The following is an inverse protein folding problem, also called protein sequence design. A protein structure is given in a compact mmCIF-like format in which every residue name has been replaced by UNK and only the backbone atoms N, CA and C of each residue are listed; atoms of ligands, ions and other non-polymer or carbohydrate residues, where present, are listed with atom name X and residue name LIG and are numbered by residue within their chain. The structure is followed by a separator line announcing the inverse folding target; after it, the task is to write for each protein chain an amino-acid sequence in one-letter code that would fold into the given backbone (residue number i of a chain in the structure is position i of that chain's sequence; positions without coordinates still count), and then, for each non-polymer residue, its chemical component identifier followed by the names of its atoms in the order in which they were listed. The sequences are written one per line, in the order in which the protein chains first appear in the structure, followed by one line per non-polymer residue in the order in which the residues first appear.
data_IF_265663731364
#
_entry.id   IF_265663731364
#
_cell.length_a   1.000
_cell.length_b   1.000
_cell.length_c   1.000
_cell.angle_alpha   90.00
_cell.angle_beta   90.00
_cell.angle_gamma   90.00
#
_symmetry.space_group_name_H-M   'P 1'
#
loop_
_entity.id
_entity.type
_entity.pdbx_description
1 polymer ?
#
# COMPACT_ATOMS: atom_id res chain seq x y z
N UNK A 1 -1.74 -28.76 -22.50
CA UNK A 1 -1.65 -27.57 -22.36
C UNK A 1 -3.25 -26.72 -21.93
N UNK A 2 -3.61 -26.57 -20.92
CA UNK A 2 -5.18 -26.42 -20.97
C UNK A 2 -5.24 -24.44 -20.18
N UNK A 3 -5.67 -24.42 -21.13
CA UNK A 3 -6.12 -22.53 -21.17
C UNK A 3 -6.96 -22.34 -19.66
N UNK A 4 -5.59 -22.05 -18.48
CA UNK A 4 -6.27 -21.39 -17.89
C UNK A 4 -6.98 -19.97 -18.13
N UNK A 5 -8.46 -19.96 -17.74
CA UNK A 5 -9.50 -19.43 -18.01
C UNK A 5 -8.69 -17.97 -17.28
N UNK A 6 -9.25 -16.30 -17.88
CA UNK A 6 -9.08 -15.50 -16.79
C UNK A 6 -10.16 -15.47 -15.45
N UNK A 7 -10.57 -16.87 -15.08
CA UNK A 7 -11.28 -16.82 -14.01
C UNK A 7 -10.53 -16.42 -12.42
N UNK A 8 -9.35 -17.77 -13.18
CA UNK A 8 -8.19 -17.90 -12.35
C UNK A 8 -7.57 -16.57 -11.79
N UNK A 9 -7.44 -15.43 -12.73
CA UNK A 9 -6.53 -14.16 -12.32
C UNK A 9 -7.29 -13.70 -11.37
N UNK A 10 -8.56 -13.74 -10.94
CA UNK A 10 -9.08 -12.92 -10.08
C UNK A 10 -9.64 -13.69 -8.80
N UNK A 11 -8.92 -14.85 -8.72
CA UNK A 11 -8.84 -15.64 -7.45
C UNK A 11 -8.58 -14.50 -6.41
N UNK A 12 -8.39 -15.19 -5.02
CA UNK A 12 -7.45 -14.61 -4.09
C UNK A 12 -5.43 -15.36 -4.17
N UNK A 13 -4.62 -14.60 -3.64
CA UNK A 13 -3.53 -15.05 -3.71
C UNK A 13 -3.18 -16.87 -2.94
N UNK A 14 -4.31 -16.58 -2.12
CA UNK A 14 -4.07 -17.73 -1.28
C UNK A 14 -4.82 -18.92 -1.60
N UNK A 15 -5.87 -18.44 -2.39
CA UNK A 15 -6.32 -19.70 -2.92
C UNK A 15 -5.49 -20.03 -4.36
N UNK A 16 -4.83 -19.42 -4.62
CA UNK A 16 -3.66 -19.78 -6.06
C UNK A 16 -2.43 -20.38 -5.50
N UNK A 17 -2.31 -19.94 -4.43
CA UNK A 17 -0.99 -20.62 -3.93
C UNK A 17 -1.46 -22.56 -3.35
N UNK A 18 -2.57 -22.23 -2.82
CA UNK A 18 -3.27 -23.50 -2.31
C UNK A 18 -3.10 -24.69 -3.92
N UNK A 19 -3.80 -24.06 -4.70
CA UNK A 19 -4.29 -24.76 -6.43
C UNK A 19 -2.98 -25.43 -6.68
N UNK A 20 -1.92 -24.19 -6.78
CA UNK A 20 -0.57 -24.94 -7.58
C UNK A 20 0.09 -26.11 -6.65
N UNK A 21 0.38 -25.78 -5.26
CA UNK A 21 0.68 -26.43 -3.93
C UNK A 21 -0.38 -27.73 -4.07
N UNK A 22 -1.31 -28.11 -4.56
CA UNK A 22 -2.24 -29.58 -4.85
C UNK A 22 -1.73 -29.81 -6.29
N UNK A 23 -0.80 -29.04 -7.06
CA UNK A 23 -0.84 -29.46 -8.76
C UNK A 23 -2.30 -29.02 -9.84
N UNK A 24 -2.97 -28.48 -9.21
CA UNK A 24 -4.61 -28.43 -9.68
C UNK A 24 -4.65 -27.40 -11.06
N UNK A 25 -3.26 -26.20 -10.39
CA UNK A 25 -3.03 -25.70 -12.10
C UNK A 25 -1.38 -25.14 -11.56
N UNK A 26 -0.74 -24.92 -12.52
CA UNK A 26 1.12 -24.71 -12.59
C UNK A 26 1.47 -23.11 -12.26
N UNK A 27 2.45 -23.00 -11.70
CA UNK A 27 2.78 -21.74 -11.43
C UNK A 27 3.39 -21.29 -13.39
N UNK A 28 3.86 -22.12 -13.84
CA UNK A 28 4.33 -21.36 -15.53
C UNK A 28 2.51 -21.17 -15.63
N UNK A 29 1.47 -21.98 -16.21
CA UNK A 29 0.16 -21.67 -16.46
C UNK A 29 -0.47 -20.32 -15.97
N UNK A 30 -0.35 -20.49 -14.75
CA UNK A 30 -1.06 -18.91 -14.24
C UNK A 30 -0.13 -18.18 -14.68
N UNK A 31 1.11 -17.98 -14.53
CA UNK A 31 2.22 -16.65 -15.24
C UNK A 31 2.08 -16.31 -16.48
N UNK A 32 1.79 -17.42 -17.09
CA UNK A 32 1.34 -17.14 -18.74
C UNK A 32 -0.65 -16.51 -18.79
N UNK A 33 -1.43 -16.75 -17.65
CA UNK A 33 -2.47 -16.34 -17.59
C UNK A 33 -2.03 -14.85 -17.69
N UNK A 34 -1.60 -14.46 -16.28
CA UNK A 34 -1.42 -12.89 -16.10
C UNK A 34 -0.85 -12.24 -16.94
N UNK A 35 0.18 -12.54 -17.63
CA UNK A 35 1.26 -11.83 -18.87
C UNK A 35 0.26 -11.73 -19.85
N UNK A 36 -0.44 -12.53 -20.71
CA UNK A 36 -1.52 -12.35 -21.27
C UNK A 36 -2.69 -11.00 -21.06
N UNK A 37 -3.31 -11.35 -19.87
CA UNK A 37 -3.79 -10.17 -19.60
C UNK A 37 -3.33 -8.97 -19.15
N UNK A 38 -1.84 -8.98 -18.80
CA UNK A 38 -1.39 -7.90 -18.64
C UNK A 38 -0.79 -7.17 -20.23
N UNK A 39 -0.56 -8.10 -20.56
CA UNK A 39 -0.42 -7.33 -22.74
C UNK A 39 -1.99 -7.04 -22.94
N UNK A 40 -2.70 -7.42 -22.83
CA UNK A 40 -4.49 -6.86 -23.14
C UNK A 40 -4.65 -5.61 -22.21
N UNK A 41 -4.47 -5.42 -21.14
CA UNK A 41 -4.91 -4.18 -20.51
C UNK A 41 -3.95 -3.07 -20.07
N UNK A 42 -3.22 -3.50 -20.38
CA UNK A 42 -1.55 -2.36 -19.66
C UNK A 42 -1.68 -1.21 -20.65
N UNK A 43 -1.72 -1.39 -21.83
CA UNK A 43 -1.72 -0.19 -22.86
C UNK A 43 -2.62 0.65 -22.17
N UNK A 44 -3.65 0.53 -22.16
CA UNK A 44 -5.13 0.99 -21.35
C UNK A 44 -4.72 1.50 -20.20
N UNK A 45 -4.22 0.97 -18.97
CA UNK A 45 -3.65 1.21 -17.60
C UNK A 45 -2.71 1.39 -17.00
N UNK A 46 -1.69 1.60 -17.58
CA UNK A 46 -0.42 1.91 -17.66
C UNK A 46 -0.21 1.54 -16.27
N UNK A 47 -0.39 0.77 -15.84
CA UNK A 47 0.27 0.75 -14.02
C UNK A 47 1.17 -0.50 -13.56
N UNK A 48 1.99 -0.62 -14.84
CA UNK A 48 3.82 -1.08 -15.08
C UNK A 48 4.80 -0.09 -15.51
N UNK A 49 5.69 0.27 -14.99
CA UNK A 49 6.66 0.78 -15.05
C UNK A 49 7.76 0.23 -16.12
N UNK A 50 7.54 -1.46 -15.94
CA UNK A 50 8.56 -2.87 -16.63
C UNK A 50 7.86 -3.66 -16.45
N UNK A 51 7.07 -4.68 -17.39
CA UNK A 51 6.94 -5.73 -17.13
C UNK A 51 8.65 -6.65 -17.53
N UNK A 52 8.13 -7.95 -16.59
CA UNK A 52 8.95 -8.87 -16.64
C UNK A 52 8.90 -9.96 -17.38
N UNK A 53 8.95 -10.17 -18.43
CA UNK A 53 8.08 -11.45 -18.75
C UNK A 53 9.09 -12.45 -18.85
N UNK A 54 9.51 -12.71 -19.43
CA UNK A 54 10.99 -13.59 -19.69
C UNK A 54 11.22 -14.05 -18.15
N UNK A 55 11.68 -13.30 -17.39
CA UNK A 55 12.43 -13.81 -16.00
C UNK A 55 11.03 -14.17 -15.32
N UNK A 56 9.85 -13.74 -15.63
CA UNK A 56 8.69 -14.17 -14.62
C UNK A 56 8.54 -15.97 -15.50
N UNK A 57 8.39 -15.98 -16.36
CA UNK A 57 8.41 -17.19 -17.15
C UNK A 57 9.54 -18.38 -16.24
N UNK A 58 10.62 -17.82 -16.15
CA UNK A 58 11.76 -18.97 -15.43
C UNK A 58 11.53 -18.60 -14.29
N UNK A 59 11.62 -17.73 -13.64
CA UNK A 59 11.15 -18.07 -12.46
C UNK A 59 9.59 -18.87 -12.10
N UNK A 60 8.71 -19.22 -13.02
CA UNK A 60 7.47 -19.79 -12.89
C UNK A 60 7.78 -21.15 -13.23
N UNK A 61 8.72 -21.59 -14.29
CA UNK A 61 9.14 -23.12 -14.37
C UNK A 61 9.77 -23.66 -13.24
N UNK A 62 11.12 -22.72 -12.60
CA UNK A 62 11.29 -23.24 -11.45
C UNK A 62 10.64 -23.48 -10.01
N UNK A 63 9.46 -22.55 -10.03
CA UNK A 63 9.00 -23.37 -9.31
C UNK A 63 8.13 -24.53 -9.16
N UNK A 64 7.79 -24.61 -10.06
CA UNK A 64 6.61 -25.46 -10.62
C UNK A 64 7.79 -27.01 -10.32
N UNK A 65 8.88 -27.12 -11.03
CA UNK A 65 9.97 -27.94 -10.85
C UNK A 65 10.20 -28.43 -9.27
N UNK A 66 10.23 -26.95 -8.32
CA UNK A 66 10.49 -27.56 -7.03
C UNK A 66 9.09 -28.09 -6.32
N UNK A 67 8.07 -27.63 -6.67
CA UNK A 67 7.25 -28.11 -6.21
C UNK A 67 6.43 -29.83 -6.32
N UNK A 68 6.97 -29.89 -7.64
CA UNK A 68 6.44 -31.61 -8.13
C UNK A 68 7.70 -32.14 -7.42
N UNK A 69 9.36 -31.62 -7.05
CA UNK A 69 9.98 -32.26 -6.15
C UNK A 69 9.90 -32.10 -4.41
N UNK A 70 8.53 -31.77 -4.47
CA UNK A 70 8.54 -31.44 -3.18
C UNK A 70 9.00 -30.75 -1.92
N UNK A 71 9.99 -29.37 -2.71
CA UNK A 71 10.50 -28.47 -1.98
C UNK A 71 9.60 -27.06 -1.76
N UNK A 72 8.16 -27.71 -1.41
CA UNK A 72 7.03 -26.21 -1.24
C UNK A 72 7.79 -25.40 0.11
N UNK A 73 7.83 -23.70 -0.75
CA UNK A 73 8.44 -22.81 0.39
C UNK A 73 7.30 -22.15 0.99
N UNK A 74 5.99 -21.93 0.71
CA UNK A 74 5.16 -21.06 1.68
C UNK A 74 3.65 -20.61 0.61
N UNK A 75 3.29 -20.08 1.31
CA UNK A 75 1.83 -19.62 0.32
C UNK A 75 1.69 -19.27 -0.53
N UNK A 76 3.09 -18.24 -0.89
CA UNK A 76 3.33 -17.31 -2.07
C UNK A 76 4.71 -18.32 -3.07
N UNK A 77 5.14 -19.68 -3.19
CA UNK A 77 5.65 -20.45 -4.00
C UNK A 77 4.89 -20.36 -5.37
N UNK A 78 5.75 -19.92 -6.27
CA UNK A 78 5.17 -19.66 -7.89
C UNK A 78 3.99 -18.99 -7.68
N UNK A 79 3.45 -17.95 -7.37
CA UNK A 79 2.70 -17.30 -7.59
C UNK A 79 2.83 -15.58 -7.83
N UNK A 80 2.41 -14.66 -8.67
CA UNK A 80 3.13 -14.23 -9.25
C UNK A 80 2.41 -12.61 -8.56
N UNK A 81 3.88 -12.04 -8.33
CA UNK A 81 3.30 -10.60 -7.17
C UNK A 81 4.34 -9.65 -7.84
N UNK A 82 3.36 -7.95 -8.23
CA UNK A 82 4.54 -6.97 -8.38
C UNK A 82 5.15 -6.23 -7.66
N UNK A 83 6.25 -5.61 -7.99
CA UNK A 83 6.34 -4.64 -6.97
C UNK A 83 6.87 -3.26 -7.49
N UNK A 84 6.82 -2.33 -6.26
CA UNK A 84 6.33 -0.77 -6.82
C UNK A 84 8.16 -0.43 -7.53
N UNK A 85 8.08 0.61 -8.44
CA UNK A 85 9.61 1.02 -9.27
C UNK A 85 10.07 1.59 -8.15
N UNK A 86 10.15 1.49 -7.04
CA UNK A 86 11.14 2.21 -5.63
C UNK A 86 11.80 0.89 -5.04
N UNK A 87 11.46 -0.39 -5.61
CA UNK A 87 12.33 -1.58 -4.95
C UNK A 87 12.98 -1.85 -5.82
N UNK A 88 14.78 -2.11 -5.64
CA UNK A 88 15.88 -2.79 -6.22
C UNK A 88 15.57 -4.16 -6.77
N UNK A 89 15.74 -4.15 -7.70
CA UNK A 89 16.18 -5.53 -8.41
C UNK A 89 17.22 -5.94 -9.07
N UNK A 90 18.06 -6.91 -8.71
CA UNK A 90 19.25 -7.21 -9.43
C UNK A 90 19.29 -7.22 -10.96
N UNK A 91 20.05 -6.50 -11.51
CA UNK A 91 19.78 -6.18 -12.96
C UNK A 91 19.05 -5.63 -13.77
N UNK A 92 17.82 -5.35 -13.04
CA UNK A 92 16.49 -4.25 -13.57
C UNK A 92 16.69 -3.12 -13.11
N UNK A 93 16.38 -2.25 -14.05
CA UNK A 93 16.29 -0.79 -13.99
C UNK A 93 15.05 -0.66 -12.90
N UNK A 94 15.48 0.96 -11.77
CA UNK A 94 14.96 0.87 -11.37
C UNK A 94 14.84 2.88 -10.95
N UNK A 95 13.75 3.12 -11.44
CA UNK A 95 13.91 4.62 -11.88
C UNK A 95 12.92 5.38 -10.74
N UNK A 96 12.05 5.26 -9.63
CA UNK A 96 11.36 5.45 -8.79
C UNK A 96 10.55 6.97 -9.29
N UNK A 97 10.01 6.64 -10.82
CA UNK A 97 9.31 7.55 -11.32
C UNK A 97 9.83 8.38 -11.68
N UNK A 98 10.95 8.95 -11.30
CA UNK A 98 12.34 9.43 -11.74
C UNK A 98 12.84 10.13 -13.12
N UNK A 99 13.21 10.65 -13.90
CA UNK A 99 14.16 10.58 -14.98
C UNK A 99 16.09 10.70 -14.26
N UNK A 100 15.87 10.91 -13.09
CA UNK A 100 17.26 11.36 -12.42
C UNK A 100 17.78 9.90 -13.00
N UNK A 101 17.21 9.02 -12.23
CA UNK A 101 17.36 7.78 -11.34
C UNK A 101 17.01 6.68 -13.38
N UNK A 102 17.08 7.11 -14.16
CA UNK A 102 16.34 6.32 -15.37
C UNK A 102 17.37 5.51 -16.28
N UNK A 103 18.72 6.17 -15.94
CA UNK A 103 19.60 4.52 -16.35
C UNK A 103 20.47 3.61 -14.70
N UNK A 104 19.76 3.95 -13.94
CA UNK A 104 19.72 3.33 -12.24
C UNK A 104 19.70 1.97 -12.42
N UNK A 105 21.07 1.19 -12.26
CA UNK A 105 20.63 -0.57 -12.57
C UNK A 105 20.91 -0.93 -11.29
N UNK A 106 20.46 -1.20 -10.48
CA UNK A 106 21.28 -1.83 -9.09
C UNK A 106 22.20 -3.24 -9.08
N UNK A 107 22.67 -3.35 -8.36
CA UNK A 107 23.80 -4.52 -8.48
C UNK A 107 23.16 -5.68 -7.45
N UNK A 108 22.08 -5.58 -6.62
CA UNK A 108 21.83 -6.13 -5.81
C UNK A 108 20.13 -6.66 -5.18
N UNK A 109 19.32 -7.22 -4.81
CA UNK A 109 17.79 -7.06 -4.57
C UNK A 109 18.01 -6.51 -3.28
N UNK A 110 17.15 -5.28 -3.26
CA UNK A 110 15.87 -4.90 -1.90
C UNK A 110 15.52 -5.79 -1.04
N UNK A 111 15.90 -6.01 0.29
CA UNK A 111 15.46 -6.78 1.09
C UNK A 111 13.89 -7.74 0.75
N UNK A 112 12.61 -6.48 0.54
CA UNK A 112 11.52 -7.13 0.41
C UNK A 112 12.20 -7.78 -1.04
N UNK A 113 12.23 -7.55 -1.65
CA UNK A 113 12.22 -8.47 -3.13
C UNK A 113 13.98 -9.92 -3.02
N UNK A 114 14.53 -9.59 -2.35
CA UNK A 114 15.15 -11.15 -1.96
C UNK A 114 14.10 -11.88 -0.89
N UNK A 115 13.20 -11.40 -0.53
CA UNK A 115 12.09 -12.12 0.91
C UNK A 115 11.38 -12.65 -0.25
N UNK A 116 10.65 -11.58 -0.97
CA UNK A 116 9.84 -12.53 -2.02
C UNK A 116 10.45 -13.91 -2.51
N UNK A 117 11.76 -13.93 -3.40
CA UNK A 117 12.10 -14.63 -4.27
C UNK A 117 12.37 -16.15 -3.10
N UNK A 118 12.98 -15.99 -2.14
CA UNK A 118 13.26 -16.51 -0.72
C UNK A 118 11.86 -17.79 -0.15
N UNK A 119 10.62 -16.62 -0.34
CA UNK A 119 9.16 -16.91 -0.21
C UNK A 119 8.88 -18.07 -1.40
N UNK A 120 9.81 -18.06 -2.73
CA UNK A 120 9.36 -18.73 -4.13
C UNK A 120 8.35 -17.73 -4.90
N UNK A 121 7.90 -16.50 -4.07
CA UNK A 121 6.80 -16.02 -5.44
C UNK A 121 7.92 -15.39 -6.52
N UNK A 122 7.26 -15.03 -7.91
CA UNK A 122 7.37 -14.87 -8.75
C UNK A 122 7.09 -13.45 -8.89
N UNK A 123 8.46 -12.90 -9.06
CA UNK A 123 8.30 -11.02 -9.82
C UNK A 123 7.73 -11.06 -11.14
N UNK A 124 6.18 -10.57 -11.34
CA UNK A 124 6.16 -10.53 -12.42
C UNK A 124 6.25 -8.77 -13.39
N UNK A 125 6.71 -7.81 -12.18
CA UNK A 125 7.08 -6.65 -12.78
C UNK A 125 7.63 -5.74 -11.58
N UNK A 126 8.45 -4.12 -12.44
CA UNK A 126 7.98 -3.46 -11.20
C UNK A 126 6.62 -2.39 -11.76
N UNK A 127 6.05 -1.80 -10.91
CA UNK A 127 4.84 -0.94 -11.10
C UNK A 127 4.80 0.14 -11.06
N UNK A 128 4.14 0.86 -12.01
CA UNK A 128 4.40 2.69 -12.18
C UNK A 128 3.32 3.29 -11.25
N UNK A 129 4.62 4.06 -10.45
CA UNK A 129 4.20 5.71 -9.91
C UNK A 129 4.62 6.69 -9.88
N UNK A 130 4.19 7.83 -9.20
CA UNK A 130 4.84 8.98 -9.12
C UNK A 130 6.30 9.04 -8.48
N UNK A 131 6.78 10.44 -9.08
CA UNK A 131 8.05 10.66 -8.80
C UNK A 131 8.58 10.98 -7.92
N UNK A 132 9.56 10.08 -7.37
CA UNK A 132 10.30 10.29 -5.67
C UNK A 132 9.32 9.76 -4.92
N UNK A 133 8.19 8.97 -5.20
CA UNK A 133 6.65 8.57 -4.56
C UNK A 133 6.13 9.87 -3.89
N UNK A 134 6.82 10.94 -4.58
CA UNK A 134 6.19 12.29 -3.65
C UNK A 134 4.83 12.39 -4.23
N UNK A 135 3.70 13.82 -4.46
CA UNK A 135 2.72 13.78 -4.80
C UNK A 135 2.17 13.42 -6.35
N UNK A 136 2.95 13.93 -7.23
CA UNK A 136 2.83 13.98 -8.88
C UNK A 136 3.87 12.87 -9.33
N UNK A 137 3.13 12.69 -10.69
CA UNK A 137 4.03 12.43 -12.14
C UNK A 137 5.00 12.94 -12.48
N UNK A 138 6.26 12.52 -12.78
CA UNK A 138 6.81 13.59 -13.50
C UNK A 138 5.90 13.75 -14.71
N UNK A 139 6.39 14.90 -15.24
CA UNK A 139 5.84 15.30 -16.52
C UNK A 139 5.97 14.53 -17.96
N UNK A 140 7.17 13.52 -17.97
CA UNK A 140 6.97 12.92 -19.61
C UNK A 140 6.73 11.61 -18.52
N UNK A 141 6.19 11.40 -17.59
CA UNK A 141 5.61 9.52 -17.58
C UNK A 141 3.96 9.38 -17.47
N UNK A 142 3.67 8.51 -18.23
CA UNK A 142 2.39 8.80 -18.39
C UNK A 142 1.21 8.03 -16.94
N UNK A 143 0.73 8.81 -16.20
CA UNK A 143 0.47 8.49 -15.24
C UNK A 143 -0.90 7.22 -15.68
N UNK A 144 -0.88 6.50 -14.46
CA UNK A 144 -2.07 5.07 -14.09
C UNK A 144 -3.44 5.44 -14.63
N UNK A 145 -4.03 5.24 -15.03
CA UNK A 145 -5.50 5.02 -15.14
C UNK A 145 -6.10 3.92 -13.82
N UNK A 146 -7.65 4.54 -13.10
CA UNK A 146 -8.22 3.75 -12.48
C UNK A 146 -8.71 3.14 -13.69
N UNK A 147 -9.13 1.37 -13.24
CA UNK A 147 -9.63 0.49 -14.12
C UNK A 147 -11.05 0.59 -13.92
N UNK A 148 -11.76 1.55 -12.35
CA UNK A 148 -13.15 1.74 -12.51
C UNK A 148 -13.40 2.36 -13.18
N UNK A 149 -13.00 3.42 -13.38
CA UNK A 149 -13.18 4.71 -14.39
C UNK A 149 -11.71 5.13 -14.83
N UNK A 150 -11.85 5.92 -15.94
CA UNK A 150 -10.88 6.90 -16.54
C UNK A 150 -11.18 7.90 -15.85
N UNK A 151 -12.10 8.69 -15.31
CA UNK A 151 -12.08 10.05 -14.98
C UNK A 151 -11.65 9.84 -13.34
N UNK A 152 -11.77 9.15 -13.00
CA UNK A 152 -11.48 8.75 -11.19
C UNK A 152 -9.85 8.98 -11.31
N UNK A 153 -9.76 9.31 -9.61
CA UNK A 153 -8.09 8.96 -9.71
C UNK A 153 -7.43 7.62 -9.29
N UNK A 154 -6.35 6.94 -8.86
CA UNK A 154 -6.25 6.02 -9.07
C UNK A 154 -5.60 6.01 -7.24
N UNK A 155 -5.36 6.78 -6.63
CA UNK A 155 -4.70 7.44 -5.32
C UNK A 155 -3.08 7.13 -5.76
N UNK A 156 -2.25 8.26 -4.98
CA UNK A 156 -0.78 7.86 -4.81
C UNK A 156 0.44 7.67 -4.02
N UNK A 157 1.22 7.53 -3.78
CA UNK A 157 1.92 7.24 -5.21
C UNK A 157 2.48 5.66 -5.60
N UNK A 158 1.48 5.14 -5.06
CA UNK A 158 1.60 3.47 -5.44
C UNK A 158 0.02 2.97 -6.05
N UNK A 159 0.33 3.96 -7.07
CA UNK A 159 -1.00 4.16 -8.10
C UNK A 159 -1.09 2.57 -9.20
N UNK A 160 0.33 2.00 -9.74
CA UNK A 160 0.48 1.05 -10.42
C UNK A 160 0.22 -0.47 -9.91
N UNK A 161 0.52 -0.25 -8.25
CA UNK A 161 0.36 -0.95 -7.48
C UNK A 161 -1.00 -1.68 -7.11
N UNK A 162 -1.63 -0.82 -6.65
CA UNK A 162 -3.32 -0.40 -7.14
C UNK A 162 -3.93 -0.98 -8.16
N UNK A 163 -3.70 -0.70 -8.89
CA UNK A 163 -4.34 -0.68 -10.74
C UNK A 163 -3.93 -1.99 -10.76
N UNK A 164 -3.19 -2.31 -10.67
CA UNK A 164 -2.35 -3.88 -11.29
C UNK A 164 -3.13 -5.03 -10.66
N UNK A 165 -3.42 -4.61 -8.63
CA UNK A 165 -4.09 -5.27 -7.76
C UNK A 165 -5.42 -5.41 -8.44
N UNK A 166 -6.73 -4.38 -8.54
CA UNK A 166 -7.40 -4.00 -8.77
C UNK A 166 -8.05 -4.97 -10.23
N UNK A 167 -7.16 -5.02 -11.38
CA UNK A 167 -7.67 -4.98 -12.49
C UNK A 167 -6.92 -6.74 -12.79
N UNK A 168 -6.61 -7.50 -11.94
CA UNK A 168 -6.03 -8.91 -11.49
C UNK A 168 -4.96 -8.82 -12.82
N UNK A 169 -3.81 -8.02 -12.47
CA UNK A 169 -2.54 -8.14 -13.56
C UNK A 169 -1.59 -8.80 -12.46
N UNK A 170 -1.92 -8.92 -11.27
CA UNK A 170 -0.57 -9.55 -10.13
C UNK A 170 -1.76 -9.86 -9.09
N UNK A 171 -1.66 -10.76 -8.61
CA UNK A 171 -2.23 -11.56 -6.77
C UNK A 171 -1.93 -10.49 -5.45
N UNK A 172 -0.52 -9.59 -5.71
CA UNK A 172 -0.38 -8.87 -4.84
C UNK A 172 0.67 -8.08 -5.26
N UNK A 173 0.80 -6.74 -4.44
CA UNK A 173 2.06 -6.05 -4.65
C UNK A 173 2.91 -5.45 -3.78
N UNK A 174 4.06 -5.21 -3.67
CA UNK A 174 4.92 -3.93 -2.84
C UNK A 174 4.43 -2.94 -2.74
N UNK A 175 3.98 -1.89 -1.94
CA UNK A 175 3.94 -0.45 -2.10
C UNK A 175 4.63 0.04 -0.64
N UNK A 176 4.66 1.57 -1.38
CA UNK A 176 5.32 1.96 0.00
C UNK A 176 3.97 3.07 0.70
N UNK A 177 4.63 3.75 1.44
CA UNK A 177 3.59 4.88 2.20
C UNK A 177 4.55 5.68 3.18
N UNK A 178 4.08 7.01 3.03
CA UNK A 178 5.08 8.21 3.60
C UNK A 178 3.52 9.19 3.89
N UNK A 179 2.69 9.28 3.98
CA UNK A 179 1.13 10.08 3.98
C UNK A 179 -0.07 9.36 3.61
N UNK A 180 0.31 8.34 2.95
CA UNK A 180 -1.03 7.61 2.59
C UNK A 180 -1.15 7.01 1.41
N UNK A 181 0.09 6.81 1.00
CA UNK A 181 0.81 6.27 -0.22
C UNK A 181 0.64 4.62 -0.36
N UNK A 182 -0.10 3.89 0.51
CA UNK A 182 -0.49 2.72 -0.04
C UNK A 182 -2.05 2.76 0.50
N UNK A 183 -2.51 3.41 1.28
CA UNK A 183 -4.21 3.95 1.57
C UNK A 183 -4.86 4.20 0.67
N UNK A 184 -4.52 5.64 0.24
CA UNK A 184 -5.42 6.21 -1.12
C UNK A 184 -5.25 5.76 -2.25
N UNK A 185 -4.51 4.79 -2.82
CA UNK A 185 -4.30 3.90 -4.11
C UNK A 185 -5.12 2.66 -3.32
N UNK A 186 -5.35 1.80 -2.48
CA UNK A 186 -6.21 0.99 -1.96
C UNK A 186 -7.65 1.26 -2.16
N UNK A 187 -7.60 2.63 -1.33
CA UNK A 187 -9.19 3.10 -1.02
C UNK A 187 -10.06 3.14 -2.69
N UNK A 188 -8.57 4.11 -3.57
CA UNK A 188 -9.36 4.59 -5.40
C UNK A 188 -9.57 3.37 -6.44
N UNK A 189 -9.06 2.03 -5.54
CA UNK A 189 -9.04 1.03 -6.17
C UNK A 189 -9.99 -0.29 -5.93
N UNK A 190 -10.22 0.18 -4.69
CA UNK A 190 -11.63 -0.85 -4.29
C UNK A 190 -10.55 -2.12 -3.53
N UNK A 191 -9.07 -2.22 -3.52
CA UNK A 191 -8.27 -3.26 -2.63
C UNK A 191 -8.17 -2.87 -1.42
N UNK A 192 -7.47 -3.99 -1.21
CA UNK A 192 -6.62 -4.17 0.41
C UNK A 192 -5.44 -3.63 0.38
N UNK A 193 -5.01 -2.44 1.39
CA UNK A 193 -3.82 -2.07 1.41
C UNK A 193 -3.52 -1.91 3.58
N UNK A 194 -2.01 -2.70 3.29
CA UNK A 194 -1.62 -2.98 4.55
C UNK A 194 0.10 -1.79 4.71
N UNK A 195 -0.30 -0.78 5.59
CA UNK A 195 0.55 0.14 6.09
C UNK A 195 1.10 -0.19 7.32
N UNK A 196 2.71 -1.14 7.19
CA UNK A 196 2.57 -1.78 8.66
C UNK A 196 3.18 -0.72 9.79
N UNK A 197 3.45 -0.95 10.77
CA UNK A 197 4.44 -0.60 11.69
C UNK A 197 5.97 0.46 11.35
N UNK A 198 5.72 1.32 11.41
CA UNK A 198 7.34 2.04 10.95
C UNK A 198 8.50 1.00 11.49
N UNK A 199 9.48 0.80 10.81
CA UNK A 199 10.64 -0.30 10.91
C UNK A 199 9.90 -1.86 10.87
N UNK A 200 8.66 -1.84 10.76
CA UNK A 200 8.50 -3.73 10.61
C UNK A 200 9.35 -4.43 9.28
N UNK A 201 8.91 -3.31 8.07
CA UNK A 201 9.57 -3.58 7.14
C UNK A 201 11.34 -3.08 6.50
N UNK A 202 11.56 -3.86 6.25
CA UNK A 202 13.54 -3.26 5.95
C UNK A 202 13.11 -2.32 4.70
N UNK A 203 14.17 -1.37 4.64
CA UNK A 203 14.04 0.03 3.94
C UNK A 203 15.41 -0.53 3.17
N UNK A 204 16.07 -1.36 2.83
CA UNK A 204 17.40 -1.35 2.63
C UNK A 204 16.85 -2.15 1.00
N UNK A 205 17.65 -1.26 0.11
CA UNK A 205 16.89 -1.28 -1.30
C UNK A 205 16.22 -0.63 -1.76
N UNK A 206 15.66 0.37 -1.36
CA UNK A 206 14.22 0.96 -1.74
C UNK A 206 14.77 2.59 -1.84
N UNK A 207 14.03 3.69 -3.09
CA UNK A 207 14.27 4.42 -3.01
C UNK A 207 13.57 5.08 -1.92
N UNK A 208 14.09 5.84 -1.11
CA UNK A 208 13.29 6.79 0.25
C UNK A 208 12.78 8.00 -0.52
N UNK A 209 11.57 8.24 0.19
CA UNK A 209 10.91 9.92 -0.36
C UNK A 209 11.40 10.78 1.34
N UNK A 210 11.22 10.05 2.58
CA UNK A 210 11.50 10.45 3.68
C UNK A 210 11.32 9.47 4.31
N UNK A 211 12.60 9.09 5.00
CA UNK A 211 13.05 8.06 5.59
C UNK A 211 12.55 7.47 7.06
N UNK A 212 12.35 8.85 7.87
CA UNK A 212 11.35 8.66 8.89
C UNK A 212 10.11 8.04 8.94
N UNK A 213 9.62 8.65 7.77
CA UNK A 213 8.20 8.48 7.44
C UNK A 213 7.80 7.30 6.54
N UNK A 214 8.55 6.47 5.99
CA UNK A 214 8.57 5.98 4.68
C UNK A 214 8.27 4.57 5.17
N UNK A 215 7.13 3.49 5.13
CA UNK A 215 6.57 2.81 5.28
C UNK A 215 7.00 1.32 3.88
N UNK A 216 7.26 0.21 3.74
CA UNK A 216 6.63 -0.32 2.80
C UNK A 216 5.51 -1.28 3.52
N UNK A 217 4.91 -1.73 2.81
CA UNK A 217 3.87 -2.42 3.09
C UNK A 217 2.99 -2.92 1.84
N UNK A 218 2.16 -3.64 1.60
CA UNK A 218 1.41 -4.22 0.42
C UNK A 218 0.14 -3.77 0.03
N UNK A 219 -0.03 -4.23 -1.16
CA UNK A 219 -1.77 -4.15 -1.35
C UNK A 219 -1.91 -5.55 -2.52
N UNK A 220 -3.21 -6.15 -1.64
CA UNK A 220 -3.77 -7.26 -2.37
C UNK A 220 -5.67 -6.91 -2.73
N UNK A 221 -6.01 -8.26 -3.10
CA UNK A 221 -7.19 -8.04 -3.08
C UNK A 221 -8.08 -8.13 -1.52
N UNK A 222 -7.61 -9.28 -0.99
CA UNK A 222 -7.46 -9.15 0.40
C UNK A 222 -6.73 -9.11 1.48
N UNK A 223 -7.67 -8.79 3.17
CA UNK A 223 -6.50 -8.38 4.19
C UNK A 223 -5.87 -9.99 4.73
N UNK A 224 -6.33 -11.27 4.58
CA UNK A 224 -5.63 -12.20 4.01
C UNK A 224 -4.34 -12.20 3.25
N UNK A 225 -4.23 -12.10 2.24
CA UNK A 225 -3.20 -12.04 1.29
C UNK A 225 -2.53 -11.22 1.10
N UNK A 226 -2.97 -9.78 1.61
CA UNK A 226 -2.13 -8.56 1.91
C UNK A 226 -1.27 -9.08 3.36
N UNK A 227 -1.73 -9.60 4.50
CA UNK A 227 -1.17 -10.48 5.40
C UNK A 227 0.36 -11.58 5.18
N UNK A 228 -0.08 -12.05 4.11
CA UNK A 228 0.55 -13.20 3.64
C UNK A 228 1.95 -12.64 3.41
N UNK A 229 1.85 -11.58 2.18
CA UNK A 229 2.54 -10.98 1.51
C UNK A 229 3.66 -10.41 2.80
N UNK A 230 3.12 -9.44 3.58
CA UNK A 230 3.44 -8.79 5.07
C UNK A 230 4.36 -9.85 5.65
N UNK A 231 3.85 -11.15 6.12
CA UNK A 231 4.80 -12.16 6.65
C UNK A 231 6.04 -12.73 6.05
N UNK A 232 6.13 -13.17 4.40
CA UNK A 232 7.32 -12.77 3.81
C UNK A 232 8.24 -11.59 4.31
N UNK A 233 7.83 -10.50 4.21
CA UNK A 233 8.98 -9.68 3.89
C UNK A 233 9.34 -8.72 5.14
N UNK A 234 8.50 -9.24 6.15
CA UNK A 234 8.97 -8.35 7.16
C UNK A 234 9.73 -9.16 8.33
N UNK A 235 10.34 -8.30 9.41
CA UNK A 235 11.56 -8.40 10.30
C UNK A 235 12.57 -7.67 10.01
N UNK A 236 13.60 -7.97 11.21
CA UNK A 236 14.77 -7.75 11.30
C UNK A 236 15.69 -7.42 10.19
N UNK A 237 16.42 -6.61 9.82
CA UNK A 237 17.55 -7.26 8.77
C UNK A 237 19.11 -6.11 8.66
N UNK A 238 19.97 -6.85 9.17
CA UNK A 238 21.55 -6.10 9.27
C UNK A 238 21.69 -5.66 8.45
N UNK A 239 21.10 -4.89 7.06
CA UNK A 239 21.05 -4.07 6.16
C UNK A 239 21.00 -2.60 6.30
N UNK A 240 19.87 -2.89 7.04
CA UNK A 240 18.66 -1.98 7.60
C UNK A 240 18.28 -1.58 9.27
N UNK A 241 19.18 -0.74 10.02
CA UNK A 241 19.36 -0.93 11.10
C UNK A 241 18.00 -0.36 11.84
N UNK A 242 17.28 0.34 10.95
CA UNK A 242 15.68 0.79 11.30
C UNK A 242 14.61 -0.18 11.33
N UNK A 243 15.11 -1.11 10.91
CA UNK A 243 14.27 -2.45 10.53
C UNK A 243 13.93 -3.37 12.01
N UNK A 244 12.93 -3.45 12.47
CA UNK A 244 12.74 -3.65 13.75
C UNK A 244 13.27 -5.28 13.74
N UNK A 245 13.20 -5.47 15.32
CA UNK A 245 13.54 -6.75 15.60
C UNK A 245 12.42 -7.90 16.15
N UNK A 246 11.42 -7.36 16.05
CA UNK A 246 10.10 -7.65 16.95
C UNK A 246 9.72 -9.05 15.86
N UNK A 247 9.19 -10.06 16.47
CA UNK A 247 8.89 -11.05 16.01
C UNK A 247 7.98 -10.80 14.64
N UNK A 248 7.96 -11.59 13.92
CA UNK A 248 6.40 -11.64 12.95
C UNK A 248 5.59 -12.64 13.09
N UNK A 249 4.65 -11.90 13.30
CA UNK A 249 3.36 -13.02 13.78
C UNK A 249 2.96 -14.15 12.30
N UNK A 250 2.22 -15.09 12.99
CA UNK A 250 1.73 -16.35 11.66
C UNK A 250 0.56 -15.33 11.60
N UNK A 251 0.48 -14.51 10.11
CA UNK A 251 -0.88 -13.98 9.52
C UNK A 251 -1.58 -15.09 8.81
N UNK A 252 -1.20 -16.42 9.09
CA UNK A 252 -2.08 -17.13 8.21
C UNK A 252 -2.83 -17.77 9.12
N UNK A 253 -2.63 -17.14 10.65
CA UNK A 253 -3.33 -17.67 12.08
C UNK A 253 -4.88 -16.68 12.27
N UNK A 254 -4.46 -15.58 11.24
CA UNK A 254 -5.77 -14.48 11.32
C UNK A 254 -7.48 -15.26 11.01
N UNK A 255 -7.28 -16.16 10.12
CA UNK A 255 -8.55 -16.86 10.03
C UNK A 255 -8.79 -17.73 11.03
N UNK A 256 -8.35 -18.19 12.08
CA UNK A 256 -8.71 -18.66 12.58
C UNK A 256 -9.92 -18.28 13.81
N UNK A 257 -9.55 -16.41 13.95
CA UNK A 257 -9.81 -15.50 14.69
C UNK A 257 -10.77 -14.63 14.42
N UNK A 258 -11.92 -15.14 14.59
CA UNK A 258 -13.03 -13.69 14.66
C UNK A 258 -12.98 -12.50 15.53
N UNK A 259 -13.68 -11.47 15.25
CA UNK A 259 -13.47 -10.24 16.07
C UNK A 259 -13.98 -10.31 17.23
N UNK A 260 -14.97 -11.25 17.98
CA UNK A 260 -15.51 -11.09 18.80
C UNK A 260 -14.81 -10.61 20.18
N UNK A 261 -15.17 -9.84 20.55
CA UNK A 261 -15.01 -9.41 22.26
C UNK A 261 -13.90 -8.58 21.95
N UNK A 262 -13.35 -8.05 20.48
CA UNK A 262 -12.31 -6.92 20.49
C UNK A 262 -12.94 -5.74 20.49
N UNK A 263 -12.24 -4.59 21.37
CA UNK A 263 -12.99 -3.33 21.15
C UNK A 263 -12.20 -2.87 20.18
N UNK A 264 -13.13 -1.95 18.88
CA UNK A 264 -12.79 -1.15 18.30
C UNK A 264 -13.39 -0.12 18.68
N UNK A 265 -12.50 1.33 18.95
CA UNK A 265 -12.78 2.37 18.95
C UNK A 265 -13.18 2.95 17.70
N UNK A 266 -14.06 4.03 17.83
CA UNK A 266 -14.56 5.00 16.96
C UNK A 266 -14.55 6.28 17.81
N UNK A 267 -14.26 7.57 16.80
CA UNK A 267 -14.04 8.56 17.06
C UNK A 267 -15.30 9.40 16.61
N UNK A 268 -16.95 9.99 16.96
CA UNK A 268 -17.55 10.89 16.21
C UNK A 268 -17.18 12.06 15.70
N UNK A 269 -16.77 12.49 16.72
CA UNK A 269 -16.12 14.11 16.25
C UNK A 269 -14.94 13.96 15.31
N UNK A 270 -13.95 13.09 14.86
CA UNK A 270 -12.98 12.98 14.28
C UNK A 270 -13.52 12.61 12.87
N UNK A 271 -14.56 11.62 13.06
CA UNK A 271 -15.06 10.89 11.90
C UNK A 271 -16.56 11.69 10.82
N UNK A 272 -17.33 12.33 11.84
CA UNK A 272 -18.47 13.17 11.49
C UNK A 272 -18.41 14.78 10.71
N UNK A 273 -17.09 15.73 11.33
CA UNK A 273 -17.05 16.61 11.69
C UNK A 273 -16.64 16.89 9.98
N UNK A 274 -16.88 17.30 8.90
CA UNK A 274 -16.77 17.63 7.46
C UNK A 274 -16.45 16.48 6.63
N UNK A 275 -17.03 15.43 6.82
CA UNK A 275 -16.84 13.84 6.67
C UNK A 275 -18.19 14.11 4.88
N UNK A 276 -17.92 14.09 4.17
CA UNK A 276 -19.18 13.33 3.38
C UNK A 276 -20.31 12.30 3.39
N UNK A 277 -21.33 12.55 3.01
CA UNK A 277 -22.26 11.78 3.71
C UNK A 277 -22.35 10.19 3.36
N UNK A 278 -21.70 9.81 2.14
CA UNK A 278 -21.41 8.47 1.46
C UNK A 278 -20.56 7.93 2.10
N UNK A 279 -18.91 8.11 2.76
CA UNK A 279 -18.34 8.29 3.56
C UNK A 279 -18.62 8.05 5.41
N UNK A 280 -20.09 8.53 5.71
CA UNK A 280 -20.25 8.66 6.91
C UNK A 280 -21.54 7.19 7.01
N UNK A 281 -22.18 7.25 5.63
CA UNK A 281 -22.88 5.62 5.49
C UNK A 281 -21.71 4.48 5.19
N UNK A 282 -20.89 4.50 4.81
CA UNK A 282 -20.26 3.48 4.91
C UNK A 282 -18.93 3.17 6.08
N UNK A 283 -19.27 4.31 7.26
CA UNK A 283 -18.39 4.08 8.03
C UNK A 283 -19.59 3.28 9.39
N UNK A 284 -20.64 3.60 9.08
CA UNK A 284 -21.86 3.51 9.96
C UNK A 284 -22.41 1.78 9.62
N UNK A 285 -22.06 1.60 8.30
CA UNK A 285 -22.34 -0.12 8.02
C UNK A 285 -21.25 -0.93 8.09
N UNK A 286 -20.08 -0.25 8.69
CA UNK A 286 -19.02 -0.74 8.49
C UNK A 286 -19.15 -1.34 10.15
N UNK A 287 -19.10 -0.18 11.17
CA UNK A 287 -19.72 -0.26 12.11
C UNK A 287 -20.74 -1.53 12.71
N UNK A 288 -21.47 -1.63 12.07
CA UNK A 288 -23.20 -2.61 12.39
C UNK A 288 -22.19 -4.05 11.76
N UNK A 289 -22.03 -3.93 11.02
CA UNK A 289 -21.10 -5.35 10.55
C UNK A 289 -19.77 -5.82 11.61
N UNK A 290 -19.12 -5.17 12.52
CA UNK A 290 -18.41 -5.77 13.01
C UNK A 290 -19.16 -5.76 14.66
N UNK A 291 -20.10 -4.92 14.81
CA UNK A 291 -21.18 -5.48 16.07
C UNK A 291 -21.47 -6.53 15.92
N UNK A 292 -21.97 -7.09 14.61
CA UNK A 292 -22.56 -8.35 14.45
C UNK A 292 -22.21 -9.64 14.13
N UNK A 293 -20.42 -9.17 13.89
CA UNK A 293 -19.49 -10.18 13.84
C UNK A 293 -18.93 -10.21 15.77
N UNK A 294 -19.73 -9.64 17.03
CA UNK A 294 -18.87 -9.64 18.32
C UNK A 294 -18.37 -8.57 18.59
N UNK A 295 -17.67 -7.51 17.68
CA UNK A 295 -17.09 -6.97 18.44
C UNK A 295 -18.09 -5.50 18.84
N UNK A 296 -16.94 -5.41 20.12
CA UNK A 296 -17.60 -4.01 20.89
C UNK A 296 -17.04 -2.71 20.01
N UNK A 297 -18.36 -1.61 20.10
CA UNK A 297 -17.86 -0.68 19.37
C UNK A 297 -17.60 0.42 20.41
N UNK A 298 -16.60 0.90 20.46
CA UNK A 298 -16.53 1.59 21.87
C UNK A 298 -16.18 3.51 21.36
N UNK A 299 -16.86 4.03 22.23
CA UNK A 299 -16.57 5.96 21.67
C UNK A 299 -15.08 6.31 22.10
N UNK A 300 -14.33 6.96 21.50
CA UNK A 300 -12.95 7.82 21.84
C UNK A 300 -13.10 8.99 21.30
N UNK A 301 -11.76 9.48 21.59
CA UNK A 301 -11.37 10.64 21.41
C UNK A 301 -10.18 10.51 20.71
N UNK A 302 -9.67 10.83 19.31
CA UNK A 302 -8.78 10.70 18.95
C UNK A 302 -7.65 12.26 19.52
N UNK A 303 -6.67 11.89 19.54
CA UNK A 303 -5.46 13.03 19.54
C UNK A 303 -5.85 13.78 18.33
N UNK A 304 -5.85 15.33 18.71
CA UNK A 304 -6.00 16.41 17.62
C UNK A 304 -4.47 15.89 16.39
N UNK A 305 -5.21 15.95 15.66
CA UNK A 305 -4.34 15.51 14.05
C UNK A 305 -3.80 16.97 13.66
N UNK A 306 -4.48 18.44 13.75
CA UNK A 306 -4.56 19.33 12.86
C UNK A 306 -2.78 19.86 13.02
N UNK A 307 -1.79 19.77 14.42
CA UNK A 307 -0.34 19.85 14.10
C UNK A 307 0.31 18.86 13.16
N UNK A 308 -0.02 17.53 13.33
CA UNK A 308 0.74 16.65 12.61
C UNK A 308 0.23 16.57 11.27
N UNK A 309 -0.76 17.27 11.06
CA UNK A 309 -1.02 17.45 9.16
C UNK A 309 -0.07 18.46 8.81
N UNK A 310 0.04 19.48 9.66
CA UNK A 310 0.58 20.92 9.24
C UNK A 310 2.42 20.53 9.30
N UNK A 311 3.01 20.03 10.34
CA UNK A 311 3.80 19.11 9.89
C UNK A 311 4.48 18.57 9.03
N UNK A 312 3.73 17.74 8.53
CA UNK A 312 3.95 16.33 7.78
C UNK A 312 4.96 16.83 6.60
N UNK A 313 4.23 17.97 5.62
CA UNK A 313 4.81 18.92 4.80
C UNK A 313 6.24 19.15 5.24
N UNK A 314 6.76 19.84 6.12
CA UNK A 314 7.79 20.27 6.22
C UNK A 314 9.45 19.32 6.73
N UNK A 315 8.08 18.20 7.56
CA UNK A 315 8.92 16.97 7.68
C UNK A 315 9.92 15.85 6.70
N UNK A 316 8.88 16.12 5.62
CA UNK A 316 8.48 15.18 4.63
C UNK A 316 9.84 15.91 3.21
N UNK A 317 9.53 17.51 4.04
CA UNK A 317 10.44 18.06 2.67
C UNK A 317 11.64 18.28 2.73
N UNK A 318 12.12 18.39 4.15
CA UNK A 318 13.49 18.10 4.37
C UNK A 318 14.69 17.14 4.31
N UNK A 319 13.40 15.83 4.68
CA UNK A 319 13.81 14.46 4.55
C UNK A 319 14.32 14.30 2.88
N UNK A 320 13.27 14.56 2.68
CA UNK A 320 13.56 14.75 0.64
C UNK A 320 14.58 15.75 -0.03
N UNK A 321 14.91 16.63 0.77
CA UNK A 321 16.16 17.55 0.69
C UNK A 321 17.03 16.69 1.17
N UNK A 322 17.52 16.20 1.61
CA UNK A 322 18.63 15.35 1.98
C UNK A 322 18.54 13.87 1.03
N UNK A 323 17.64 13.45 1.02
CA UNK A 323 17.73 11.98 -0.17
C UNK A 323 17.89 12.69 -1.29
N UNK A 324 17.90 13.96 -2.00
CA UNK A 324 18.27 14.00 -3.20
C UNK A 324 19.20 15.21 -3.50
N UNK A 325 20.02 15.77 -2.11
CA UNK A 325 21.04 16.92 -1.93
C UNK A 325 22.27 16.85 -3.24
N UNK A 326 22.56 15.22 -3.59
CA UNK A 326 23.72 15.18 -4.27
C UNK A 326 23.26 14.92 -5.79
N UNK A 327 21.85 14.84 -6.30
CA UNK A 327 21.61 14.45 -7.38
C UNK A 327 20.82 15.22 -7.94
N UNK A 328 20.08 16.89 -6.89
CA UNK A 328 19.14 17.39 -7.71
C UNK A 328 20.06 18.58 -7.64
N UNK A 329 21.09 19.22 -7.06
CA UNK A 329 22.63 20.28 -7.52
C UNK A 329 22.88 20.22 -8.86
N UNK A 330 23.30 18.80 -9.42
CA UNK A 330 24.05 18.03 -11.04
C UNK A 330 22.91 18.47 -11.82
N UNK A 331 21.53 17.77 -11.55
CA UNK A 331 20.73 17.56 -12.47
C UNK A 331 18.98 18.02 -12.43
N UNK A 332 19.30 19.43 -11.66
CA UNK A 332 17.87 20.01 -11.79
C UNK A 332 17.26 19.86 -12.49
N UNK A 333 17.19 20.14 -13.76
CA UNK A 333 16.36 20.35 -15.08
C UNK A 333 15.68 18.89 -15.59
N UNK A 334 15.80 17.88 -14.51
CA UNK A 334 15.48 16.31 -14.60
C UNK A 334 14.42 15.93 -13.81
N UNK A 335 14.14 17.04 -13.12
CA UNK A 335 13.01 16.83 -11.94
C UNK A 335 11.94 17.74 -12.55
N UNK A 336 10.96 17.21 -11.65
CA UNK A 336 9.15 17.60 -12.26
C UNK A 336 9.10 18.93 -11.23
N UNK A 337 8.57 19.65 -11.46
CA UNK A 337 8.10 20.64 -10.52
C UNK A 337 8.01 20.42 -9.34
N UNK A 338 7.20 19.41 -9.08
CA UNK A 338 6.53 19.41 -7.89
C UNK A 338 7.50 18.85 -7.06
N UNK A 339 8.16 17.71 -7.23
CA UNK A 339 9.23 16.96 -6.51
C UNK A 339 10.54 17.90 -6.10
N UNK A 340 10.93 18.86 -7.42
CA UNK A 340 11.80 20.08 -7.23
C UNK A 340 11.25 21.07 -5.81
N UNK A 341 9.44 21.52 -6.00
CA UNK A 341 9.40 22.39 -5.47
C UNK A 341 9.38 21.85 -3.60
N UNK A 342 9.15 21.04 -3.20
CA UNK A 342 9.10 19.91 -2.18
C UNK A 342 10.58 19.89 -1.74
N UNK A 343 11.31 19.52 -2.45
CA UNK A 343 13.21 19.85 -2.47
C UNK A 343 13.38 20.77 -1.43
N UNK A 344 13.16 21.93 -2.33
CA UNK A 344 13.60 23.43 -2.17
C UNK A 344 13.11 23.93 -0.61
N UNK A 345 11.80 23.78 -0.83
CA UNK A 345 11.14 24.06 0.58
C UNK A 345 11.54 23.25 2.00
N UNK A 346 12.03 22.40 1.69
CA UNK A 346 12.97 21.48 2.88
C UNK A 346 14.47 21.95 2.76
N UNK A 347 15.06 22.51 1.77
CA UNK A 347 16.23 23.23 2.00
C UNK A 347 15.86 24.86 3.17
N UNK A 348 14.81 25.55 3.28
CA UNK A 348 14.14 26.46 3.94
C UNK A 348 13.98 26.15 4.76
N UNK A 349 13.81 24.81 5.61
CA UNK A 349 13.19 24.58 6.66
C UNK A 349 13.99 25.10 7.90
N UNK A 350 14.17 25.63 8.59
CA UNK A 350 15.07 26.04 9.63
C UNK A 350 15.36 24.01 10.56
N UNK A 351 16.49 24.19 10.90
CA UNK A 351 17.15 23.47 11.84
C UNK A 351 16.02 23.55 13.35
N UNK A 352 15.90 24.62 13.59
CA UNK A 352 15.20 24.41 14.90
C UNK A 352 13.70 23.99 14.82
N UNK A 353 12.89 24.53 13.56
CA UNK A 353 11.90 24.19 13.29
C UNK A 353 11.26 22.52 13.00
N UNK A 354 12.50 22.03 12.49
CA UNK A 354 12.78 20.76 12.24
C UNK A 354 13.07 19.94 13.67
N UNK A 355 13.62 20.48 14.39
CA UNK A 355 13.62 19.80 15.59
C UNK A 355 12.47 20.29 16.14
N UNK A 356 11.85 21.11 16.40
CA UNK A 356 10.58 21.13 16.96
C UNK A 356 9.73 20.02 16.07
N UNK A 357 9.01 19.69 14.93
CA UNK A 357 8.78 18.61 14.17
C UNK A 357 8.52 17.33 15.00
N UNK A 358 10.18 17.08 15.47
CA UNK A 358 10.58 15.87 16.00
C UNK A 358 10.08 15.31 17.14
N UNK A 359 9.91 16.51 18.01
CA UNK A 359 9.22 16.63 19.25
C UNK A 359 7.75 16.72 19.33
N UNK A 360 7.27 17.11 18.59
CA UNK A 360 5.92 17.06 18.39
C UNK A 360 5.36 15.40 18.26
N UNK A 361 6.03 15.23 17.16
CA UNK A 361 5.83 13.77 16.09
C UNK A 361 5.79 12.66 17.34
N UNK A 362 6.99 13.00 18.25
CA UNK A 362 7.30 12.25 19.34
C UNK A 362 6.08 11.94 20.40
N UNK A 363 5.58 13.32 20.67
CA UNK A 363 4.62 13.37 21.70
C UNK A 363 3.33 12.91 21.32
N UNK A 364 2.93 13.00 19.62
CA UNK A 364 1.80 12.76 19.10
C UNK A 364 1.53 10.94 19.20
N UNK A 365 2.71 10.80 18.56
CA UNK A 365 2.93 8.97 18.34
C UNK A 365 2.19 8.38 20.18
N UNK A 366 3.06 9.21 21.28
CA UNK A 366 2.74 8.45 22.49
C UNK A 366 0.89 8.61 22.74
N UNK A 367 0.72 10.03 22.27
CA UNK A 367 -0.85 10.12 22.59
C UNK A 367 -1.64 8.87 21.64
N UNK A 368 -1.40 8.38 20.43
CA UNK A 368 -1.75 7.56 19.86
C UNK A 368 -1.52 5.91 20.49
N UNK A 369 -0.75 5.75 20.63
CA UNK A 369 -0.31 4.55 21.12
C UNK A 369 -0.50 4.56 22.57
N UNK A 370 -1.28 5.58 23.70
CA UNK A 370 -1.79 5.19 24.31
C UNK A 370 -3.44 4.84 24.28
N UNK A 371 -3.60 5.03 23.27
CA UNK A 371 -5.65 5.30 23.35
C UNK A 371 -5.64 3.41 22.93
N UNK A 372 -4.75 2.26 22.39
CA UNK A 372 -4.48 1.07 22.93
C UNK A 372 -4.45 0.46 24.04
N UNK A 373 -4.57 1.27 24.98
CA UNK A 373 -5.04 0.77 26.13
C UNK A 373 -6.30 0.10 26.58
N UNK A 374 -6.91 1.11 25.70
CA UNK A 374 -8.44 1.02 26.30
C UNK A 374 -9.38 0.06 24.57
N UNK A 375 -8.49 0.62 23.82
CA UNK A 375 -9.23 -0.34 22.05
C UNK A 375 -8.80 -1.24 22.17
N UNK A 376 -8.40 -2.25 21.07
CA UNK A 376 -7.56 -2.94 20.61
C UNK A 376 -7.60 -2.76 18.66
N UNK A 377 -8.70 -1.44 18.63
CA UNK A 377 -8.81 -1.22 16.88
C UNK A 377 -9.00 0.05 17.04
N UNK A 378 -8.93 1.03 16.06
CA UNK A 378 -9.73 2.23 15.78
C UNK A 378 -10.23 1.82 13.84
N UNK A 379 -11.74 2.46 14.00
CA UNK A 379 -11.99 2.43 12.42
C UNK A 379 -12.04 3.78 12.35
N UNK A 380 -11.88 4.07 10.80
CA UNK A 380 -11.70 5.74 10.41
C UNK A 380 -11.85 5.45 9.30
N UNK A 381 -12.05 6.66 8.36
CA UNK A 381 -12.21 7.14 6.98
C UNK A 381 -10.85 7.16 6.62
N UNK A 382 -10.29 6.54 5.15
CA UNK A 382 -9.21 6.92 4.43
C UNK A 382 -8.90 8.32 4.23
N UNK A 383 -10.22 8.80 3.81
CA UNK A 383 -10.18 10.36 3.27
C UNK A 383 -11.60 10.91 3.92
N UNK A 384 -12.00 12.02 4.09
CA UNK A 384 -13.89 12.69 4.18
C UNK A 384 -14.11 12.52 2.90
N UNK A 385 -13.58 12.28 1.86
CA UNK A 385 -14.53 12.31 0.52
C UNK A 385 -15.13 11.70 -0.26
N UNK A 386 -16.30 11.04 -1.10
CA UNK A 386 -16.18 10.26 -1.60
C UNK A 386 -15.16 9.70 -3.00
N UNK A 387 -15.17 9.22 -3.65
CA UNK A 387 -14.31 9.06 -4.49
C UNK A 387 -14.07 10.21 -5.63
N UNK A 388 -12.30 10.44 -5.54
CA UNK A 388 -12.27 11.86 -6.23
C UNK A 388 -11.98 11.11 -7.49
N UNK A 389 -12.62 12.50 -8.31
CA UNK A 389 -12.48 12.92 -9.62
C UNK A 389 -10.63 13.04 -9.85
N UNK A 390 -10.52 13.03 -11.14
CA UNK A 390 -8.96 13.25 -11.83
C UNK A 390 -9.26 15.19 -11.78
N UNK A 391 -10.59 15.10 -12.20
CA UNK A 391 -10.55 17.11 -11.90
C UNK A 391 -10.53 17.27 -10.59
N UNK A 392 -11.07 16.93 -9.73
CA UNK A 392 -10.56 17.41 -8.26
C UNK A 392 -9.56 17.71 -8.38
N UNK A 393 -8.77 16.06 -8.18
CA UNK A 393 -7.29 16.20 -7.75
C UNK A 393 -6.32 17.03 -8.42
N UNK A 394 -6.58 17.84 -10.44
CA UNK A 394 -5.97 18.72 -10.66
C UNK A 394 -5.69 19.81 -9.88
N UNK A 395 -6.60 20.32 -8.91
CA UNK A 395 -7.03 21.45 -8.45
C UNK A 395 -6.09 21.71 -6.46
N UNK A 396 -6.10 20.51 -6.33
CA UNK A 396 -5.58 19.73 -5.45
C UNK A 396 -4.38 21.02 -4.56
N UNK A 397 -3.72 21.01 -5.71
CA UNK A 397 -2.15 21.56 -4.80
C UNK A 397 -2.36 23.65 -4.98
N UNK A 398 -3.96 23.98 -5.74
CA UNK A 398 -3.80 24.91 -5.47
C UNK A 398 -4.49 25.64 -4.34
N UNK A 399 -5.27 24.47 -3.50
CA UNK A 399 -6.60 24.55 -2.46
C UNK A 399 -5.94 23.98 -1.62
N UNK A 400 -5.03 24.75 -0.30
CA UNK A 400 -4.20 23.81 1.26
C UNK A 400 -5.80 23.39 1.65
N UNK A 401 -7.17 23.97 2.08
CA UNK A 401 -7.46 23.82 2.64
C UNK A 401 -8.06 21.89 2.04
N UNK A 402 -8.14 21.93 1.37
CA UNK A 402 -8.49 20.56 0.40
C UNK A 402 -7.29 19.48 0.53
N UNK A 403 -6.14 20.02 0.61
CA UNK A 403 -4.78 18.79 0.70
C UNK A 403 -4.67 18.79 2.08
N UNK A 404 -5.02 19.80 3.42
CA UNK A 404 -5.31 19.02 4.48
C UNK A 404 -6.20 18.05 4.82
N UNK A 405 -7.59 18.65 4.31
CA UNK A 405 -8.27 17.31 4.72
C UNK A 405 -8.61 15.94 4.06
N UNK A 406 -7.63 15.83 3.15
CA UNK A 406 -7.08 14.59 2.50
C UNK A 406 -5.78 13.81 3.56
N UNK A 407 -5.51 14.84 4.03
CA UNK A 407 -4.09 14.45 4.90
C UNK A 407 -4.20 13.75 6.39
N UNK A 408 -6.17 14.27 6.52
CA UNK A 408 -5.81 14.48 7.83
C UNK A 408 -6.43 12.78 8.46
N UNK A 409 -6.68 12.10 7.47
CA UNK A 409 -6.93 10.28 8.02
C UNK A 409 -5.66 9.45 7.63
N UNK A 410 -4.91 10.30 7.07
CA UNK A 410 -3.49 9.22 6.47
C UNK A 410 -1.84 9.26 7.31
N UNK A 411 -1.75 11.34 7.01
CA UNK A 411 -0.51 11.48 7.53
C UNK A 411 -0.35 11.54 8.77
N UNK A 412 -0.95 11.56 9.75
CA UNK A 412 -0.64 11.64 10.76
C UNK A 412 -0.30 10.02 11.25
N UNK A 413 -0.73 9.09 10.74
CA UNK A 413 -0.46 7.71 10.96
C UNK A 413 1.00 7.43 10.52
N UNK A 414 1.61 8.20 9.77
CA UNK A 414 3.18 8.07 9.43
C UNK A 414 4.04 8.78 10.53
N UNK A 415 3.45 9.92 10.73
CA UNK A 415 3.53 10.69 11.97
C UNK A 415 3.89 9.75 13.07
N UNK A 416 2.94 9.33 13.54
CA UNK A 416 3.35 8.64 14.50
C UNK A 416 3.73 6.88 14.55
N UNK A 417 3.83 6.13 13.18
CA UNK A 417 3.91 5.07 13.16
C UNK A 417 3.66 4.53 13.32
N UNK A 418 1.96 4.01 13.32
CA UNK A 418 1.72 3.76 13.64
C UNK A 418 0.79 2.54 12.73
N UNK A 419 0.40 1.33 12.64
CA UNK A 419 -0.02 0.13 11.36
C UNK A 419 -1.43 0.42 10.76
N UNK A 420 -1.76 0.76 9.53
CA UNK A 420 -3.19 0.53 9.47
C UNK A 420 -3.20 -0.28 8.07
N UNK A 421 -4.71 -0.84 8.11
CA UNK A 421 -5.30 -1.78 7.31
C UNK A 421 -6.32 -1.09 6.37
N UNK A 422 -6.58 -0.71 5.24
CA UNK A 422 -7.59 0.16 4.14
C UNK A 422 -8.03 -1.58 3.48
N UNK A 423 -9.40 -1.23 3.82
CA UNK A 423 -10.21 -2.34 2.54
C UNK A 423 -11.55 -1.84 2.14
N UNK A 424 -12.15 -1.79 1.25
CA UNK A 424 -13.49 -1.98 0.70
C UNK A 424 -14.54 -1.76 1.76
N UNK A 425 -15.62 -0.64 1.75
CA UNK A 425 -16.57 -1.22 2.72
C UNK A 425 -17.82 0.11 2.10
N UNK A 426 -17.86 -0.76 0.98
CA UNK A 426 -19.24 0.17 0.10
C UNK A 426 -18.92 0.50 -1.42
N UNK A 427 -19.81 1.11 -1.79
CA UNK A 427 -19.73 1.58 -3.41
C UNK A 427 -20.10 3.36 -2.91
N UNK A 428 -20.07 4.13 -3.78
CA UNK A 428 -20.84 5.69 -3.91
C UNK A 428 -21.91 5.48 -5.56
N UNK A 429 -22.09 6.68 -5.41
CA UNK A 429 -23.49 6.31 -6.88
C UNK A 429 -22.97 5.68 -8.00
N UNK A 430 -21.56 6.09 -8.51
CA UNK A 430 -21.04 6.06 -9.40
C UNK A 430 -20.42 4.53 -9.84
N UNK A 431 -20.94 3.43 -8.84
CA UNK A 431 -20.26 2.35 -8.50
C UNK A 431 -18.67 2.48 -8.14
N UNK A 432 -17.81 3.53 -7.62
CA UNK A 432 -16.54 3.67 -7.81
C UNK A 432 -17.00 3.44 -6.00
N UNK A 433 -15.60 2.36 -5.51
CA UNK A 433 -15.28 1.69 -4.40
C UNK A 433 -15.03 2.89 -2.95
N UNK A 434 -15.59 2.42 -2.26
CA UNK A 434 -15.43 3.48 -0.74
C UNK A 434 -14.64 2.95 0.21
N UNK A 435 -13.62 2.82 0.40
CA UNK A 435 -12.68 2.66 1.44
C UNK A 435 -12.28 3.09 2.73
N UNK A 436 -12.67 2.07 4.05
CA UNK A 436 -12.33 2.45 5.24
C UNK A 436 -11.02 1.89 5.82
N UNK A 437 -10.54 2.17 6.68
CA UNK A 437 -9.27 1.89 7.42
C UNK A 437 -9.56 1.59 9.10
N UNK A 438 -8.72 0.29 9.81
CA UNK A 438 -8.82 0.44 10.83
C UNK A 438 -7.33 0.47 10.75
N UNK A 439 -6.75 1.35 12.05
CA UNK A 439 -6.01 0.98 13.19
C UNK A 439 -5.46 0.36 13.96
N UNK A 440 -4.34 0.21 14.24
CA UNK A 440 -3.23 -0.55 15.21
C UNK A 440 -2.56 -0.22 16.78
N UNK A 441 -2.44 -0.44 17.84
CA UNK A 441 -1.04 -0.18 18.37
C UNK A 441 0.05 -0.62 17.28
N UNK A 442 1.32 -0.16 17.73
CA UNK A 442 2.41 -0.95 17.07
C UNK A 442 2.73 -2.27 17.06
N UNK A 443 3.08 -2.39 16.00
CA UNK A 443 3.24 -4.14 15.35
C UNK A 443 2.08 -5.09 16.55
N UNK A 444 0.72 -4.40 16.43
CA UNK A 444 -0.72 -5.34 16.05
C UNK A 444 -0.70 -5.85 14.74
N UNK A 445 -0.26 -5.43 13.43
CA UNK A 445 -0.44 -5.82 12.62
C UNK A 445 -1.58 -7.31 12.05
N UNK A 446 -0.89 -8.11 12.95
CA UNK A 446 -2.18 -9.63 13.23
C UNK A 446 -3.18 -9.43 13.24
N UNK A 447 -3.75 -8.10 14.56
CA UNK A 447 -5.30 -7.62 14.83
C UNK A 447 -5.92 -7.57 13.92
N UNK A 448 -5.02 -6.03 12.85
CA UNK A 448 -5.21 -5.53 11.58
C UNK A 448 -6.32 -6.68 11.04
N UNK A 449 -5.45 -7.56 10.24
CA UNK A 449 -5.20 -8.72 9.55
C UNK A 449 -6.75 -9.29 9.62
N UNK A 450 -6.32 -10.39 11.27
CA UNK A 450 -7.84 -10.68 11.47
C UNK A 450 -9.18 -9.86 11.29
N UNK A 451 -9.10 -8.78 11.97
CA UNK A 451 -10.59 -8.10 11.80
C UNK A 451 -10.66 -7.65 10.28
N UNK A 452 -9.95 -7.21 8.94
CA UNK A 452 -10.05 -7.04 8.07
C UNK A 452 -10.66 -8.62 7.20
N UNK A 453 -9.86 -9.78 7.62
CA UNK A 453 -10.22 -11.00 7.19
C UNK A 453 -11.63 -11.51 7.66
N UNK A 454 -12.31 -10.82 8.99
CA UNK A 454 -13.86 -11.28 9.44
C UNK A 454 -14.61 -10.35 8.71
N UNK A 455 -14.26 -9.04 8.66
CA UNK A 455 -15.30 -8.02 7.63
C UNK A 455 -15.50 -9.13 6.25
N UNK A 456 -14.21 -8.69 5.61
CA UNK A 456 -14.53 -9.46 4.05
C UNK A 456 -14.82 -10.96 4.06
N UNK A 457 -15.15 -11.90 5.37
CA UNK A 457 -15.45 -12.99 5.37
C UNK A 457 -17.46 -12.91 5.46
N UNK A 458 -17.90 -11.62 5.73
CA UNK A 458 -19.07 -11.20 5.81
C UNK A 458 -19.76 -10.97 4.87
N UNK A 459 -18.43 -9.67 4.00
CA UNK A 459 -19.01 -8.69 3.21
C UNK A 459 -18.24 -9.31 1.63
N UNK A 460 -19.06 -8.58 0.25
CA UNK A 460 -18.45 -9.17 -1.10
C UNK A 460 -17.68 -8.09 -1.18
N UNK A 461 -17.45 -6.47 -0.83
CA UNK A 461 -17.04 -5.32 -1.26
C UNK A 461 -15.40 -5.57 -2.01
N UNK A 462 -14.64 -6.40 -0.98
CA UNK A 462 -13.31 -6.99 -1.27
C UNK A 462 -13.20 -7.72 -3.06
N UNK A 463 -14.38 -8.68 -3.01
CA UNK A 463 -15.05 -9.53 -4.45
C UNK A 463 -15.24 -8.72 -5.59
N UNK A 464 -15.55 -7.13 -5.42
CA UNK A 464 -16.25 -6.81 -6.57
C UNK A 464 -14.60 -6.43 -7.68
N UNK A 465 -14.75 -6.77 -9.16
CA UNK A 465 -14.04 -6.30 -9.49
C UNK A 465 -14.47 -5.14 -10.94
N UNK A 466 -13.03 -4.26 -11.01
CA UNK A 466 -13.80 -3.44 -12.40
C UNK A 466 -14.21 -4.21 -13.72
N UNK A 467 -15.57 -3.44 -14.50
CA UNK A 467 -16.05 -4.08 -15.26
C UNK A 467 -15.23 -4.70 -16.81
N UNK A 468 -13.84 -3.71 -16.49
CA UNK A 468 -12.98 -4.47 -17.96
C UNK A 468 -12.15 -5.45 -17.90
N UNK A 469 -12.97 -6.59 -18.12
CA UNK A 469 -12.75 -7.76 -17.68
C UNK A 469 -13.09 -8.70 -19.26
#
# INVERSE_FOLDING_TARGET
MTIVSDDFTLLSLTEIGDRIKRGSISSLAITEAQLRRIARLEPDLHAYAQVMDTSALEQAKVADEEIAAGRHRGPLHGVPIAVKDLCWIEGVPTRAGTLVHGNFVPDEDATVVRRLRQAGAIIIGKTQMTEGAYSDYHPAITPSVNPWSADYWTGISSSGSAVAAAAGLCFGAIASDTGGSIRWPAAANGVTGLKPTWGRVSRHGVFDLAPSLDHLGTIARSAMDAGIILAAIAGSDPKDPTAAAQPVPDFASASRSGVGGLRIGFDPGWNSEDVEPQTQAALAAASDVFSDLGAHMVEIRFPDVSQAVADWVPNCAVEAAAVHARDFAANKDLYGPILAGVIEKGKAVSEAEYQQILLRRAIFRRDVEALFASVDLILTPVQPFAPLTLAAIATLGEQPDLIARLQRYTCPLDMSGHPALTFPAGVAKDEMPIGLQLLAGQFQELTLVRAGAAFQGHTAWHQRHPGKG
#
